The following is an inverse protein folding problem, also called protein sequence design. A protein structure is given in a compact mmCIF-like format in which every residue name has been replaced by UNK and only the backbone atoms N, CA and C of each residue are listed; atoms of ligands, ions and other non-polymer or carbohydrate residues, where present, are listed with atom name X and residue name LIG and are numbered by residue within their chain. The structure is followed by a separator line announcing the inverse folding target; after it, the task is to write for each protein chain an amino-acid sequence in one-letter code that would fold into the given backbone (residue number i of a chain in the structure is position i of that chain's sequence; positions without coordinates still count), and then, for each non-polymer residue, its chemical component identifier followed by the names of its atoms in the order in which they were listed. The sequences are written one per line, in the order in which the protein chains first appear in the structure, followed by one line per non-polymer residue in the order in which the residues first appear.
data_IF_868898580692
#
_entry.id   IF_868898580692
#
_cell.length_a   1.000
_cell.length_b   1.000
_cell.length_c   1.000
_cell.angle_alpha   90.00
_cell.angle_beta   90.00
_cell.angle_gamma   90.00
#
_symmetry.space_group_name_H-M   'P 1'
#
loop_
_entity.id
_entity.type
_entity.pdbx_description
1 polymer ?
#
# COMPACT_ATOMS: atom_id res chain seq x y z
N UNK A 1 8.92 3.68 -64.26
CA UNK A 1 8.04 3.84 -63.14
C UNK A 1 8.00 3.66 -61.67
N UNK A 2 8.92 4.41 -60.93
CA UNK A 2 9.23 4.48 -59.53
C UNK A 2 7.56 4.28 -58.75
N UNK A 3 7.69 2.81 -58.31
CA UNK A 3 6.19 2.51 -57.10
C UNK A 3 6.89 3.23 -55.79
N UNK A 4 6.11 4.37 -55.22
CA UNK A 4 6.86 4.85 -54.27
C UNK A 4 5.88 4.29 -53.25
N UNK A 5 7.11 3.22 -52.22
CA UNK A 5 6.00 2.42 -51.28
C UNK A 5 6.49 3.69 -50.36
N UNK A 6 4.58 4.19 -49.77
CA UNK A 6 4.81 4.47 -48.72
C UNK A 6 4.84 3.42 -47.03
N UNK A 7 5.34 3.48 -46.28
CA UNK A 7 5.16 2.78 -45.21
C UNK A 7 4.84 3.55 -44.38
N UNK A 8 3.75 3.40 -44.53
CA UNK A 8 3.19 3.46 -42.98
C UNK A 8 3.35 3.35 -41.53
N UNK A 9 4.31 4.11 -41.31
CA UNK A 9 4.87 3.51 -39.65
C UNK A 9 3.09 3.44 -38.66
N UNK A 10 2.58 2.55 -38.34
CA UNK A 10 1.62 2.49 -37.45
C UNK A 10 2.66 2.62 -36.13
N UNK A 11 2.57 3.71 -35.16
CA UNK A 11 2.29 4.51 -33.82
C UNK A 11 1.75 3.31 -33.16
N UNK A 12 2.26 2.49 -32.34
CA UNK A 12 1.62 1.63 -31.60
C UNK A 12 2.01 2.34 -30.31
N UNK A 13 0.59 3.59 -29.65
CA UNK A 13 0.53 4.16 -28.64
C UNK A 13 0.03 3.32 -27.51
N UNK A 14 1.62 2.66 -26.57
CA UNK A 14 1.50 2.02 -25.60
C UNK A 14 0.82 2.78 -24.52
N UNK A 15 -1.05 2.69 -24.63
CA UNK A 15 -1.48 3.24 -23.50
C UNK A 15 -0.73 3.00 -22.21
N UNK A 16 -0.14 3.79 -21.16
CA UNK A 16 0.38 2.88 -20.17
C UNK A 16 -0.72 2.34 -18.62
N UNK A 17 -2.00 1.82 -19.57
CA UNK A 17 -3.16 1.24 -18.76
C UNK A 17 -2.47 0.05 -17.79
N UNK A 18 -1.17 -1.04 -17.75
CA UNK A 18 -0.52 -1.18 -17.15
C UNK A 18 -0.48 -1.43 -15.70
N UNK A 19 0.33 -0.26 -15.66
CA UNK A 19 0.78 0.35 -14.31
C UNK A 19 -0.66 0.54 -13.34
N UNK A 20 -1.54 1.34 -13.64
CA UNK A 20 -3.05 0.91 -12.99
C UNK A 20 -3.62 0.05 -12.37
N UNK A 21 -3.35 -0.89 -13.81
CA UNK A 21 -3.88 -2.27 -13.34
C UNK A 21 -3.36 -3.22 -12.29
N UNK A 22 -2.05 -2.80 -12.41
CA UNK A 22 -0.93 -3.41 -10.88
C UNK A 22 -1.20 -2.72 -9.93
N UNK A 23 -1.14 -1.60 -10.06
CA UNK A 23 -1.73 -1.07 -8.89
C UNK A 23 -3.24 -1.74 -7.89
N UNK A 24 -3.97 -1.80 -8.78
CA UNK A 24 -5.50 -2.13 -8.24
C UNK A 24 -4.93 -3.82 -7.95
N UNK A 25 -4.29 -4.65 -8.45
CA UNK A 25 -4.16 -5.62 -7.89
C UNK A 25 -3.65 -5.54 -6.90
N UNK A 26 -2.80 -5.11 -6.62
CA UNK A 26 -1.60 -4.72 -5.55
C UNK A 26 -2.86 -4.18 -4.14
N UNK A 27 -3.80 -3.07 -4.23
CA UNK A 27 -4.38 -3.11 -3.56
C UNK A 27 -5.64 -3.96 -2.88
N UNK A 28 -5.79 -4.95 -3.76
CA UNK A 28 -6.83 -5.95 -3.22
C UNK A 28 -5.64 -7.00 -2.72
N UNK A 29 -4.45 -7.23 -3.27
CA UNK A 29 -3.86 -8.10 -2.19
C UNK A 29 -3.64 -7.99 -1.20
N UNK A 30 -3.13 -6.55 -0.90
CA UNK A 30 -2.97 -5.72 0.41
C UNK A 30 -4.40 -5.90 1.53
N UNK A 31 -5.40 -5.92 0.69
CA UNK A 31 -6.55 -5.97 1.71
C UNK A 31 -6.85 -7.22 2.22
N UNK A 32 -6.72 -8.37 1.28
CA UNK A 32 -6.59 -9.91 1.93
C UNK A 32 -5.65 -9.93 2.95
N UNK A 33 -4.33 -9.81 2.89
CA UNK A 33 -3.22 -9.93 3.70
C UNK A 33 -3.84 -9.09 5.15
N UNK A 34 -4.32 -7.71 4.94
CA UNK A 34 -4.86 -7.05 6.10
C UNK A 34 -5.74 -7.77 6.64
N UNK A 35 -6.94 -8.65 6.40
CA UNK A 35 -8.23 -9.09 6.75
C UNK A 35 -7.22 -10.65 7.35
N UNK A 36 -6.45 -11.28 6.78
CA UNK A 36 -5.42 -12.70 7.14
C UNK A 36 -4.58 -12.39 8.17
N UNK A 37 -4.07 -11.27 8.40
CA UNK A 37 -3.11 -10.97 9.76
C UNK A 37 -4.03 -10.36 10.65
N UNK A 38 -5.45 -10.22 10.58
CA UNK A 38 -6.07 -9.73 11.75
C UNK A 38 -5.73 -8.21 12.27
N UNK A 39 -5.08 -7.58 11.27
CA UNK A 39 -5.10 -6.10 11.39
C UNK A 39 -6.09 -5.59 11.72
N UNK A 40 -7.33 -5.75 11.39
CA UNK A 40 -8.71 -5.21 12.38
C UNK A 40 -8.42 -5.27 14.00
N UNK A 41 -8.10 -6.02 14.50
CA UNK A 41 -7.93 -6.18 15.65
C UNK A 41 -7.44 -4.73 16.50
N UNK A 42 -6.18 -4.20 15.77
CA UNK A 42 -5.61 -2.61 16.24
C UNK A 42 -6.06 -1.74 15.36
N UNK A 43 -6.62 -2.36 14.05
CA UNK A 43 -6.62 -1.06 13.35
C UNK A 43 -8.56 -0.45 12.37
N UNK A 44 -8.27 0.47 12.34
CA UNK A 44 -9.59 0.57 11.53
C UNK A 44 -9.75 1.45 10.22
N UNK A 45 -10.08 0.66 9.49
CA UNK A 45 -10.41 1.33 7.41
C UNK A 45 -11.76 1.22 7.26
N UNK A 46 -12.37 2.74 7.23
CA UNK A 46 -13.58 2.83 6.43
C UNK A 46 -14.68 2.09 7.40
N UNK A 47 -14.64 2.73 8.83
CA UNK A 47 -15.35 2.22 9.62
C UNK A 47 -15.25 1.02 10.51
N UNK A 48 -14.94 0.11 9.73
CA UNK A 48 -14.30 -1.33 10.18
C UNK A 48 -13.05 -1.53 10.76
N UNK A 49 -13.37 -2.39 12.20
CA UNK A 49 -11.93 -2.61 13.08
C UNK A 49 -12.31 -1.74 14.39
N UNK A 50 -10.46 -1.42 14.79
CA UNK A 50 -10.84 -1.43 16.19
C UNK A 50 -10.54 0.41 15.85
N UNK A 51 -11.63 1.01 16.79
CA UNK A 51 -11.11 3.04 16.78
C UNK A 51 -9.97 3.07 17.45
N UNK A 52 -9.31 2.45 18.02
CA UNK A 52 -7.91 3.16 18.82
C UNK A 52 -6.70 3.29 17.64
N UNK A 53 -6.88 2.49 16.66
CA UNK A 53 -5.84 2.58 15.08
C UNK A 53 -6.00 2.51 14.45
N UNK A 54 -7.04 4.06 14.08
CA UNK A 54 -7.61 4.48 12.32
C UNK A 54 -6.40 4.70 11.46
N UNK A 55 -6.60 3.77 10.28
CA UNK A 55 -5.77 3.99 9.13
C UNK A 55 -6.22 5.05 8.11
N UNK A 56 -7.22 5.35 8.20
CA UNK A 56 -8.28 6.01 7.37
C UNK A 56 -7.20 7.48 6.70
N UNK A 57 -7.38 7.63 5.44
CA UNK A 57 -5.96 9.02 5.02
C UNK A 57 -4.38 8.67 5.40
N UNK A 58 -3.66 7.57 6.15
CA UNK A 58 -2.59 7.15 6.50
C UNK A 58 -1.43 7.19 4.93
N UNK A 59 -2.10 7.33 3.72
CA UNK A 59 -1.30 7.31 2.69
C UNK A 59 -1.25 8.96 1.74
N UNK A 60 -2.10 9.91 3.02
CA UNK A 60 -1.77 10.74 2.64
C UNK A 60 -0.61 11.98 3.72
N UNK A 61 -0.89 11.01 4.97
CA UNK A 61 0.21 11.28 5.89
C UNK A 61 1.29 10.82 5.85
N UNK A 62 1.69 9.90 5.52
CA UNK A 62 3.38 9.34 5.28
C UNK A 62 3.58 8.96 4.03
N UNK A 63 4.32 9.33 4.09
CA UNK A 63 5.43 8.76 2.55
C UNK A 63 5.18 6.95 2.18
N UNK A 64 5.29 6.74 0.99
CA UNK A 64 5.21 5.11 1.08
C UNK A 64 6.44 4.20 1.44
N UNK A 65 7.47 5.29 1.95
CA UNK A 65 8.77 5.02 1.97
C UNK A 65 8.54 4.49 3.87
N UNK A 66 8.00 5.63 4.63
CA UNK A 66 7.46 5.78 5.90
C UNK A 66 6.42 4.67 6.39
N UNK A 67 5.59 4.88 5.21
CA UNK A 67 4.41 3.13 5.60
C UNK A 67 5.28 1.97 5.03
N UNK A 68 6.73 1.39 4.59
CA UNK A 68 7.06 0.39 4.43
C UNK A 68 7.78 0.12 5.85
N UNK A 69 8.44 1.24 6.35
CA UNK A 69 9.17 1.16 7.45
C UNK A 69 8.57 0.58 8.99
N UNK A 70 7.06 1.25 8.83
CA UNK A 70 6.60 0.71 9.95
C UNK A 70 5.95 -1.25 9.61
N UNK A 71 6.75 -1.95 8.24
CA UNK A 71 6.32 -3.19 8.63
C UNK A 71 7.71 -3.89 8.94
N UNK A 72 8.94 -3.29 8.21
CA UNK A 72 10.06 -3.63 8.78
C UNK A 72 11.06 -3.15 9.11
N UNK A 73 10.66 -2.13 10.04
CA UNK A 73 11.53 -1.61 11.35
C UNK A 73 10.43 -0.79 11.95
N UNK A 74 9.56 -1.63 12.64
CA UNK A 74 8.12 -1.13 13.25
C UNK A 74 8.88 -0.14 14.14
N UNK A 75 10.06 -1.28 15.52
CA UNK A 75 10.30 -0.54 16.38
C UNK A 75 11.23 0.93 16.45
N UNK A 76 12.18 1.24 15.09
CA UNK A 76 12.20 2.61 14.76
C UNK A 76 11.19 3.44 14.47
N UNK A 77 10.47 2.91 14.18
CA UNK A 77 9.27 3.61 13.68
C UNK A 77 8.46 4.42 15.17
N UNK A 78 8.01 3.43 15.91
CA UNK A 78 7.62 3.34 17.19
C UNK A 78 8.20 4.78 18.08
N UNK A 79 9.82 4.84 17.96
CA UNK A 79 10.27 5.67 18.78
C UNK A 79 10.92 6.87 18.26
N UNK A 80 9.77 7.54 16.85
CA UNK A 80 9.58 8.31 16.60
C UNK A 80 8.50 9.38 16.63
N UNK A 81 7.46 8.48 17.57
CA UNK A 81 6.35 8.98 17.71
C UNK A 81 5.87 9.77 19.17
N UNK A 82 5.47 10.78 19.39
CA UNK A 82 5.33 12.11 19.78
C UNK A 82 4.99 11.71 21.33
N UNK A 83 4.21 10.44 21.08
CA UNK A 83 3.31 9.96 22.14
C UNK A 83 3.73 8.12 22.13
N UNK A 84 3.30 7.60 23.60
CA UNK A 84 3.54 6.59 23.63
C UNK A 84 2.49 5.55 23.31
N UNK A 85 2.63 4.65 22.50
CA UNK A 85 1.45 3.69 22.12
C UNK A 85 0.47 2.92 23.74
N UNK A 86 -0.69 2.96 23.86
CA UNK A 86 -1.00 1.96 25.39
C UNK A 86 -0.50 0.56 24.51
N UNK A 87 -0.84 -0.10 23.09
CA UNK A 87 -0.87 -1.10 22.20
C UNK A 87 0.89 -1.06 21.59
N UNK A 88 1.84 -1.88 21.73
CA UNK A 88 3.01 -1.19 20.75
C UNK A 88 2.43 -2.26 19.74
N UNK A 89 2.60 -1.96 18.27
CA UNK A 89 2.74 -2.88 16.94
C UNK A 89 3.62 -3.59 16.73
N UNK A 90 4.74 -3.38 17.35
CA UNK A 90 6.39 -4.00 17.77
C UNK A 90 5.81 -5.61 18.25
N UNK A 91 4.93 -5.86 19.24
CA UNK A 91 4.55 -6.56 20.01
C UNK A 91 4.18 -7.43 19.66
N UNK A 92 3.06 -7.61 18.55
CA UNK A 92 1.96 -8.84 17.79
C UNK A 92 3.07 -9.41 16.99
N UNK A 93 4.40 -8.85 16.78
CA UNK A 93 5.48 -10.33 15.98
C UNK A 93 4.55 -10.62 14.61
N UNK A 94 4.00 -9.72 14.20
CA UNK A 94 3.00 -10.48 12.96
C UNK A 94 4.33 -10.56 11.80
N UNK A 95 4.42 -12.00 11.09
CA UNK A 95 5.18 -12.51 10.68
C UNK A 95 4.47 -12.16 9.33
N UNK A 96 5.33 -11.64 8.10
CA UNK A 96 4.75 -11.17 7.03
C UNK A 96 6.34 -11.15 5.68
N UNK A 97 5.38 -11.98 5.08
CA UNK A 97 6.67 -12.33 3.33
C UNK A 97 6.72 -10.94 3.40
N UNK A 98 8.17 -10.95 2.23
CA UNK A 98 8.01 -9.56 1.74
C UNK A 98 7.25 -8.64 0.26
N UNK A 99 6.54 -10.62 -0.20
CA UNK A 99 5.56 -9.91 -1.24
C UNK A 99 4.46 -9.51 -0.10
N UNK A 100 4.08 -10.15 0.73
CA UNK A 100 2.83 -9.62 1.89
C UNK A 100 2.87 -7.87 2.33
N UNK A 101 4.23 -7.61 2.43
CA UNK A 101 4.70 -6.26 2.89
C UNK A 101 4.69 -5.43 1.42
N UNK A 102 4.93 -5.82 0.46
CA UNK A 102 4.47 -4.96 -0.60
C UNK A 102 3.13 -4.90 -1.22
N UNK A 103 1.93 -5.99 -0.54
CA UNK A 103 0.77 -5.89 -1.34
C UNK A 103 0.16 -4.97 -0.38
N UNK A 104 1.03 -4.53 1.16
CA UNK A 104 0.29 -3.74 2.38
C UNK A 104 0.32 -3.00 2.46
N UNK A 105 1.71 -2.26 1.87
CA UNK A 105 2.16 -0.91 1.62
C UNK A 105 1.01 -0.04 0.21
N UNK A 106 0.88 -1.05 -0.44
CA UNK A 106 0.24 -0.07 -1.71
C UNK A 106 -0.91 -0.26 -1.91
N UNK A 107 -1.86 -0.83 -0.34
CA UNK A 107 -2.77 -0.74 0.40
C UNK A 107 -2.97 0.06 0.71
N UNK A 108 -2.27 0.52 2.21
CA UNK A 108 -1.77 1.69 2.87
C UNK A 108 -1.74 3.16 2.02
N UNK A 109 -1.03 3.07 1.01
CA UNK A 109 -0.85 4.63 0.31
C UNK A 109 -1.91 4.52 -1.03
N UNK A 110 -2.90 3.67 -0.83
CA UNK A 110 -4.06 4.23 -1.23
C UNK A 110 -4.96 4.60 -0.58
N UNK A 111 -4.59 4.62 0.63
CA UNK A 111 -5.72 5.16 1.84
C UNK A 111 -5.32 6.46 2.05
N UNK A 112 -5.98 7.43 0.87
CA UNK A 112 -5.85 8.61 0.53
C UNK A 112 -6.78 9.34 1.21
N UNK A 113 -6.49 10.54 2.20
CA UNK A 113 -7.85 11.77 2.69
C UNK A 113 -8.66 12.17 1.68
N UNK A 114 -9.88 12.19 1.98
CA UNK A 114 -11.10 12.71 1.00
C UNK A 114 -11.21 14.33 1.59
#
# INVERSE_FOLDING_TARGET
MMKRIILTAAVVSFCGSGLLAQDAKMVAEGKKVYAAKECTKCHMVAGKGNKIGPLDGVGTKLTEVDIRKWFTDTVAMEAKLDHKPKVKMSSKKVALKDSEVDALVAYMVSLKKK
#
